data_IF_415278046489
#
_entry.id   IF_415278046489
#
_cell.length_a   1.000
_cell.length_b   1.000
_cell.length_c   1.000
_cell.angle_alpha   90.00
_cell.angle_beta   90.00
_cell.angle_gamma   90.00
#
_symmetry.space_group_name_H-M   'P 1'
#
loop_
_entity.id
_entity.type
_entity.pdbx_description
1 polymer ?
#
# COMPACT_ATOMS: atom_id res chain seq x y z
N UNK A 1 -19.50 10.64 -17.73
CA UNK A 1 -18.44 10.48 -16.86
C UNK A 1 -18.72 8.93 -16.57
N UNK A 2 -17.57 8.18 -16.99
CA UNK A 2 -17.06 6.57 -16.51
C UNK A 2 -16.83 6.31 -14.87
N UNK A 3 -17.24 5.92 -14.15
CA UNK A 3 -16.13 5.94 -13.15
C UNK A 3 -16.04 3.97 -13.17
N UNK A 4 -14.73 3.95 -12.84
CA UNK A 4 -14.07 2.73 -12.35
C UNK A 4 -13.14 2.22 -11.00
N UNK A 5 -13.72 1.52 -10.67
CA UNK A 5 -12.74 0.98 -9.47
C UNK A 5 -11.58 -0.03 -9.97
N UNK A 6 -10.07 0.21 -9.68
CA UNK A 6 -9.36 -0.55 -10.23
C UNK A 6 -8.71 -1.28 -8.88
N UNK A 7 -8.13 -2.21 -9.03
CA UNK A 7 -7.13 -2.89 -8.38
C UNK A 7 -5.77 -2.66 -8.64
N UNK A 8 -5.06 -1.77 -8.05
CA UNK A 8 -3.76 -1.38 -8.01
C UNK A 8 -2.98 -3.15 -7.63
N UNK A 9 -1.93 -3.53 -8.70
CA UNK A 9 -1.37 -4.32 -8.64
C UNK A 9 -1.79 -5.37 -8.26
N UNK A 10 -2.99 -6.15 -8.20
CA UNK A 10 -3.32 -7.53 -8.33
C UNK A 10 -2.86 -8.57 -7.77
N UNK A 11 -2.01 -9.16 -8.84
CA UNK A 11 -0.76 -10.09 -9.28
C UNK A 11 0.54 -10.14 -8.24
N UNK A 12 1.00 -8.73 -8.09
CA UNK A 12 2.35 -8.03 -7.09
C UNK A 12 2.27 -8.88 -5.84
N UNK A 13 1.42 -9.65 -5.40
CA UNK A 13 1.02 -10.38 -3.99
C UNK A 13 2.11 -11.48 -3.93
N UNK A 14 2.95 -12.00 -2.60
CA UNK A 14 3.49 -13.16 -2.50
C UNK A 14 3.37 -13.72 -2.09
N UNK A 15 3.55 -15.47 -2.17
CA UNK A 15 3.23 -16.41 -1.34
C UNK A 15 3.45 -16.29 0.37
N UNK A 16 3.22 -15.32 1.30
CA UNK A 16 3.48 -15.38 2.57
C UNK A 16 3.67 -16.39 3.19
N UNK A 17 3.29 -17.80 2.86
CA UNK A 17 3.84 -18.73 3.53
C UNK A 17 5.37 -19.29 3.27
N UNK A 18 5.66 -19.24 2.09
CA UNK A 18 7.03 -19.63 1.26
C UNK A 18 7.63 -18.28 1.69
N UNK A 19 7.16 -17.75 1.65
CA UNK A 19 8.43 -16.17 2.45
C UNK A 19 8.55 -16.41 4.23
N UNK A 20 7.91 -16.73 4.70
CA UNK A 20 8.03 -16.75 5.71
C UNK A 20 8.55 -18.40 6.12
N UNK A 21 8.56 -19.62 5.62
CA UNK A 21 8.95 -20.50 5.35
C UNK A 21 10.73 -20.41 5.09
N UNK A 22 11.30 -19.45 4.22
CA UNK A 22 12.45 -19.10 3.87
C UNK A 22 12.87 -18.44 4.91
N UNK A 23 12.39 -17.31 5.66
CA UNK A 23 12.67 -16.60 6.65
C UNK A 23 13.04 -17.97 7.61
N UNK A 24 12.17 -18.43 8.09
CA UNK A 24 12.51 -19.53 9.52
C UNK A 24 13.56 -19.54 8.87
N UNK A 25 14.36 -20.64 7.86
CA UNK A 25 15.19 -21.42 7.29
C UNK A 25 16.22 -20.60 7.42
N UNK A 26 16.53 -19.32 7.09
CA UNK A 26 17.59 -18.34 7.41
C UNK A 26 18.04 -18.12 9.15
N UNK A 27 16.90 -17.96 9.74
CA UNK A 27 16.97 -17.96 11.22
C UNK A 27 17.77 -18.84 11.70
N UNK A 28 17.18 -20.00 11.25
CA UNK A 28 17.91 -21.78 11.57
C UNK A 28 19.25 -21.67 11.38
N UNK A 29 19.48 -21.52 10.44
CA UNK A 29 20.93 -20.89 9.69
C UNK A 29 21.90 -20.74 10.33
N UNK A 30 21.63 -19.08 10.35
CA UNK A 30 22.26 -18.00 11.31
C UNK A 30 22.02 -18.11 12.73
N UNK A 31 21.22 -19.15 13.50
CA UNK A 31 21.09 -19.42 14.52
C UNK A 31 22.53 -20.59 15.08
N UNK A 32 22.47 -21.42 13.86
CA UNK A 32 23.81 -22.94 13.77
C UNK A 32 24.88 -22.00 13.54
N UNK A 33 25.22 -20.95 12.99
CA UNK A 33 26.55 -20.44 12.09
C UNK A 33 27.05 -19.51 13.57
N UNK A 34 26.13 -18.83 14.37
CA UNK A 34 26.60 -17.85 15.48
C UNK A 34 26.07 -18.08 16.98
N UNK A 35 26.10 -19.17 17.61
CA UNK A 35 25.57 -19.46 18.43
C UNK A 35 25.54 -18.45 19.85
N UNK A 36 26.94 -18.38 19.55
CA UNK A 36 27.53 -17.06 20.84
C UNK A 36 26.39 -15.54 20.97
N UNK A 37 25.69 -15.58 19.25
CA UNK A 37 25.51 -14.27 19.84
C UNK A 37 23.85 -14.32 19.70
N UNK A 38 23.51 -15.13 20.79
CA UNK A 38 22.15 -15.60 20.92
C UNK A 38 22.32 -16.08 22.41
N UNK A 39 21.05 -15.21 22.99
CA UNK A 39 20.92 -15.95 24.74
C UNK A 39 19.52 -16.53 24.89
N UNK A 40 19.00 -17.73 25.65
CA UNK A 40 18.73 -18.18 26.23
C UNK A 40 17.34 -17.33 27.13
N UNK A 41 16.09 -16.93 26.65
CA UNK A 41 15.07 -15.74 27.41
C UNK A 41 13.94 -16.87 27.74
N UNK A 42 13.04 -16.68 28.51
CA UNK A 42 11.86 -17.19 29.05
C UNK A 42 11.02 -16.22 28.22
N UNK A 43 10.06 -16.66 27.46
CA UNK A 43 8.85 -15.55 27.34
C UNK A 43 7.68 -16.52 27.66
N UNK A 44 6.22 -15.93 28.05
CA UNK A 44 5.35 -16.48 28.08
C UNK A 44 4.34 -15.69 27.04
N UNK A 45 3.52 -17.27 26.79
CA UNK A 45 2.79 -16.90 25.59
C UNK A 45 1.41 -18.21 26.08
N UNK A 46 0.14 -17.15 25.60
CA UNK A 46 -0.82 -18.13 26.61
C UNK A 46 -0.86 -18.80 27.74
N UNK A 47 -0.07 -17.81 28.48
CA UNK A 47 -0.14 -17.91 30.02
C UNK A 47 0.72 -19.34 30.46
N UNK A 48 1.78 -19.72 29.10
CA UNK A 48 3.04 -20.73 29.36
C UNK A 48 4.11 -19.98 29.40
N UNK A 49 5.24 -20.42 29.99
CA UNK A 49 6.60 -20.13 30.03
C UNK A 49 7.22 -20.56 28.37
N UNK A 50 8.17 -20.22 27.89
CA UNK A 50 9.00 -20.98 26.86
C UNK A 50 10.12 -20.52 26.61
N UNK A 51 11.02 -20.90 26.40
CA UNK A 51 12.45 -20.78 26.42
C UNK A 51 12.29 -20.72 24.80
N UNK A 52 13.16 -19.21 24.37
CA UNK A 52 13.32 -18.89 23.12
C UNK A 52 14.82 -18.30 23.01
N UNK A 53 15.03 -18.53 21.90
CA UNK A 53 16.62 -17.80 21.57
C UNK A 53 16.27 -16.34 21.10
N UNK A 54 16.69 -15.24 21.98
CA UNK A 54 17.01 -14.12 21.64
C UNK A 54 18.44 -13.55 21.46
N UNK A 55 18.80 -12.66 20.20
CA UNK A 55 19.82 -11.83 19.69
C UNK A 55 20.67 -10.94 21.14
N UNK A 56 21.55 -11.20 21.48
CA UNK A 56 22.17 -10.63 22.21
C UNK A 56 22.25 -9.03 21.69
N UNK A 57 22.00 -7.98 23.23
CA UNK A 57 22.74 -6.99 22.44
C UNK A 57 23.91 -6.35 22.33
N UNK A 58 24.46 -5.62 21.71
CA UNK A 58 25.42 -5.01 21.55
C UNK A 58 26.21 -5.07 19.82
N UNK A 59 27.28 -5.23 19.81
CA UNK A 59 27.90 -4.56 18.27
C UNK A 59 28.62 -6.72 18.17
N UNK A 60 27.61 -7.26 17.29
CA UNK A 60 27.87 -8.44 16.96
C UNK A 60 28.34 -8.70 15.67
N UNK A 61 29.37 -9.59 15.67
CA UNK A 61 29.99 -10.15 14.67
C UNK A 61 29.09 -11.38 14.14
N UNK A 62 28.80 -11.63 12.92
CA UNK A 62 27.79 -12.69 12.07
C UNK A 62 28.63 -13.02 10.74
N UNK A 63 28.64 -14.37 10.98
CA UNK A 63 29.11 -15.58 9.70
C UNK A 63 27.84 -15.94 9.41
N UNK A 64 27.94 -15.74 7.94
CA UNK A 64 26.55 -16.49 7.04
C UNK A 64 27.44 -17.67 6.23
N UNK A 65 26.49 -18.60 6.39
CA UNK A 65 26.96 -19.96 6.26
C UNK A 65 26.29 -20.14 4.25
N UNK A 66 27.06 -20.66 3.24
CA UNK A 66 26.47 -20.93 2.12
C UNK A 66 25.25 -21.29 2.02
N UNK A 67 24.35 -21.81 3.24
CA UNK A 67 22.78 -22.06 2.90
C UNK A 67 22.01 -20.85 3.21
N UNK A 68 22.95 -20.02 4.48
CA UNK A 68 22.07 -19.04 4.81
C UNK A 68 22.10 -18.05 3.57
N UNK A 69 23.53 -17.93 2.65
CA UNK A 69 23.39 -17.06 1.13
C UNK A 69 22.61 -17.78 0.42
N UNK A 70 21.96 -18.71 -0.17
CA UNK A 70 21.34 -19.99 -0.97
C UNK A 70 19.91 -19.01 -0.84
N UNK A 71 19.29 -19.12 0.23
CA UNK A 71 18.12 -18.92 0.85
C UNK A 71 17.82 -17.35 1.17
N UNK A 72 18.80 -16.43 1.40
CA UNK A 72 18.59 -15.08 0.89
C UNK A 72 18.67 -15.08 -0.40
N UNK A 73 19.17 -15.27 -1.41
CA UNK A 73 19.00 -15.48 -2.61
C UNK A 73 17.89 -15.76 -3.23
N UNK A 74 17.34 -17.03 -2.67
CA UNK A 74 15.93 -17.36 -2.74
C UNK A 74 15.06 -16.11 -2.48
N UNK A 75 14.78 -15.67 -2.02
CA UNK A 75 14.04 -14.92 -0.64
C UNK A 75 13.98 -13.58 -1.89
N UNK A 76 14.73 -12.71 -1.95
CA UNK A 76 15.46 -11.33 -2.90
C UNK A 76 14.80 -12.19 -4.40
N UNK A 77 15.18 -13.33 -4.62
CA UNK A 77 14.48 -13.42 -6.00
C UNK A 77 12.78 -13.28 -6.08
N UNK A 78 11.98 -13.89 -5.23
CA UNK A 78 10.99 -13.65 -4.93
C UNK A 78 10.15 -12.12 -4.30
N UNK A 79 10.89 -10.63 -3.86
CA UNK A 79 10.76 -9.89 -3.89
C UNK A 79 11.02 -9.17 -5.25
N UNK A 80 12.07 -9.44 -6.00
CA UNK A 80 12.45 -8.80 -7.06
C UNK A 80 10.96 -9.19 -8.24
N UNK A 81 10.87 -10.85 -8.00
CA UNK A 81 9.93 -10.64 -9.04
C UNK A 81 8.51 -10.18 -8.88
N UNK A 82 7.98 -9.91 -7.66
CA UNK A 82 6.69 -9.17 -6.77
C UNK A 82 6.95 -7.85 -7.52
N UNK A 83 8.14 -7.39 -7.13
CA UNK A 83 8.83 -5.97 -7.51
C UNK A 83 8.38 -5.81 -9.16
N UNK A 84 8.60 -6.31 -10.25
CA UNK A 84 8.66 -6.31 -11.51
C UNK A 84 7.35 -6.38 -11.87
N UNK A 85 6.79 -7.37 -11.18
CA UNK A 85 5.10 -7.65 -11.69
C UNK A 85 4.16 -6.08 -11.30
N UNK A 86 4.41 -5.87 -10.20
CA UNK A 86 4.11 -4.62 -9.11
C UNK A 86 4.42 -3.26 -10.44
N UNK A 87 5.32 -2.87 -10.71
CA UNK A 87 5.57 -1.87 -11.32
C UNK A 87 5.09 -1.97 -12.98
N UNK A 88 5.18 -3.39 -13.59
CA UNK A 88 4.30 -3.85 -14.89
C UNK A 88 3.05 -3.47 -14.65
N UNK A 89 2.23 -3.55 -13.55
CA UNK A 89 0.41 -3.41 -13.52
C UNK A 89 0.46 -2.17 -13.27
N UNK A 90 1.12 -1.24 -12.39
CA UNK A 90 1.32 -0.02 -12.77
C UNK A 90 1.33 0.69 -13.66
N UNK A 91 2.38 0.09 -14.32
CA UNK A 91 2.69 0.76 -16.17
C UNK A 91 1.24 0.44 -16.80
N UNK A 92 0.82 -0.39 -17.14
CA UNK A 92 -0.43 -1.29 -17.43
C UNK A 92 -2.01 -0.06 -17.42
N UNK A 93 -1.67 0.35 -15.49
CA UNK A 93 -3.03 1.35 -15.25
C UNK A 93 -2.60 2.84 -15.47
N UNK A 94 -1.22 3.20 -15.51
CA UNK A 94 -1.13 4.40 -16.09
C UNK A 94 -1.27 4.57 -17.18
N UNK A 95 -0.84 3.66 -18.37
CA UNK A 95 -1.19 4.09 -19.80
C UNK A 95 -2.56 3.60 -20.14
N UNK A 96 -3.62 2.82 -19.51
CA UNK A 96 -4.84 3.74 -18.99
C UNK A 96 -5.24 4.63 -19.00
N UNK A 97 -5.24 5.28 -17.74
CA UNK A 97 -5.55 6.51 -17.66
C UNK A 97 -4.94 7.46 -18.76
N UNK A 98 -3.80 7.65 -19.02
CA UNK A 98 -2.84 8.53 -20.60
C UNK A 98 -3.65 8.43 -21.60
N UNK A 99 -4.53 7.09 -21.67
CA UNK A 99 -4.84 7.06 -23.32
C UNK A 99 -6.51 7.73 -22.91
N UNK A 100 -7.19 8.37 -21.77
CA UNK A 100 -8.34 8.05 -21.68
C UNK A 100 -8.51 9.67 -21.06
N UNK A 101 -7.59 10.24 -20.68
CA UNK A 101 -7.25 11.50 -19.99
C UNK A 101 -6.70 12.42 -20.48
N UNK A 102 -7.12 13.70 -20.79
CA UNK A 102 -6.09 15.05 -20.85
C UNK A 102 -5.89 15.75 -19.52
N UNK A 103 -6.29 15.55 -18.41
CA UNK A 103 -6.18 16.06 -17.62
C UNK A 103 -6.56 14.88 -16.38
N UNK A 104 -5.61 15.25 -15.68
CA UNK A 104 -5.38 14.07 -14.15
C UNK A 104 -5.69 15.11 -13.00
N UNK A 105 -6.41 14.44 -12.15
CA UNK A 105 -6.66 15.48 -10.33
C UNK A 105 -6.26 14.35 -9.66
N UNK A 106 -5.19 14.37 -8.59
CA UNK A 106 -5.04 13.32 -7.68
C UNK A 106 -5.10 14.03 -6.32
N UNK A 107 -5.35 13.35 -5.53
CA UNK A 107 -5.41 13.87 -4.02
C UNK A 107 -3.79 13.77 -3.59
N UNK A 108 -3.32 14.52 -3.08
CA UNK A 108 -2.06 14.59 -1.59
C UNK A 108 -2.49 13.70 -0.76
N UNK A 109 -1.85 12.39 -0.76
CA UNK A 109 -2.32 11.95 -0.03
C UNK A 109 -1.07 11.03 0.51
N UNK A 110 -1.02 11.24 2.12
CA UNK A 110 0.11 10.71 3.15
C UNK A 110 0.60 9.15 2.94
N UNK A 111 0.79 8.41 1.77
CA UNK A 111 1.14 6.83 1.52
C UNK A 111 2.37 6.45 2.83
N UNK A 112 3.54 7.38 3.51
CA UNK A 112 4.15 7.36 4.41
C UNK A 112 3.08 6.79 6.39
N UNK A 113 2.14 8.23 5.93
CA UNK A 113 1.46 8.11 7.37
C UNK A 113 0.24 6.53 7.35
N UNK A 114 -0.41 6.05 6.08
CA UNK A 114 -1.11 4.83 5.68
C UNK A 114 -0.05 3.27 5.68
N UNK A 115 0.95 3.85 5.40
CA UNK A 115 2.05 2.57 6.12
C UNK A 115 2.78 2.63 8.03
N UNK A 116 2.08 3.24 8.63
CA UNK A 116 2.58 3.45 9.67
C UNK A 116 1.23 2.47 10.27
N UNK A 117 -0.07 2.41 9.85
CA UNK A 117 -1.21 2.22 10.21
C UNK A 117 -1.77 0.13 10.04
N UNK A 118 -2.70 0.13 10.62
CA UNK A 118 -3.20 -1.51 10.57
C UNK A 118 -2.99 -1.98 9.32
N UNK A 119 -3.27 -0.94 8.01
CA UNK A 119 -3.03 -1.51 6.66
C UNK A 119 -1.76 -1.64 5.64
N UNK A 120 -0.72 -1.06 6.72
CA UNK A 120 0.41 -0.77 6.18
C UNK A 120 1.27 -1.72 5.78
N UNK A 121 1.06 -3.24 5.72
CA UNK A 121 1.71 -4.56 4.86
C UNK A 121 0.60 -4.19 3.83
N UNK A 122 -0.25 -4.06 3.47
CA UNK A 122 -0.87 -4.08 2.40
C UNK A 122 -0.30 -2.70 1.49
N UNK A 123 0.11 -1.86 1.64
CA UNK A 123 -0.39 -0.66 1.52
C UNK A 123 1.67 -0.97 1.02
N UNK A 124 2.29 -1.26 1.37
CA UNK A 124 3.53 -1.59 1.40
C UNK A 124 3.99 -2.47 0.08
N UNK A 125 3.16 -3.30 -0.12
CA UNK A 125 2.09 -4.57 -1.16
C UNK A 125 2.35 -3.81 -2.26
N UNK A 126 1.10 -3.48 -2.32
CA UNK A 126 0.50 -2.22 -3.81
C UNK A 126 1.52 -0.87 -3.69
N UNK A 127 2.14 -0.60 -3.14
CA UNK A 127 3.12 0.69 -3.29
C UNK A 127 2.17 1.69 -3.66
N UNK A 128 1.13 2.14 -3.44
CA UNK A 128 0.09 3.34 -4.40
C UNK A 128 1.13 4.45 -4.70
N UNK A 129 2.23 5.33 -3.56
CA UNK A 129 2.94 5.84 -3.86
C UNK A 129 3.85 5.89 -5.21
N UNK A 130 4.49 4.29 -5.43
CA UNK A 130 5.18 4.09 -6.75
C UNK A 130 4.26 4.09 -8.20
N UNK A 131 2.82 3.97 -7.59
CA UNK A 131 1.77 4.06 -9.09
C UNK A 131 1.71 5.63 -9.32
N UNK A 132 1.76 6.57 -7.95
CA UNK A 132 1.63 7.80 -8.15
C UNK A 132 3.02 8.98 -9.19
N UNK A 133 3.89 7.86 -8.73
CA UNK A 133 5.37 8.76 -9.06
C UNK A 133 5.43 8.64 -10.63
N UNK A 134 5.12 6.66 -10.79
CA UNK A 134 4.97 6.23 -11.93
C UNK A 134 4.07 7.25 -13.42
N UNK A 135 2.86 7.67 -12.38
CA UNK A 135 1.95 8.19 -13.41
C UNK A 135 2.58 9.65 -13.64
N UNK A 136 2.63 10.19 -12.85
CA UNK A 136 3.85 11.55 -12.55
C UNK A 136 4.53 11.88 -13.56
N UNK A 137 5.63 10.83 -13.75
CA UNK A 137 6.49 10.98 -14.73
C UNK A 137 5.79 10.62 -16.37
N UNK A 138 4.94 9.61 -16.64
CA UNK A 138 4.59 9.43 -17.96
C UNK A 138 3.84 10.91 -18.24
N UNK A 139 2.85 11.38 -17.56
CA UNK A 139 1.94 11.68 -17.97
C UNK A 139 2.81 13.63 -18.04
N UNK A 140 3.54 14.00 -17.34
CA UNK A 140 4.37 14.92 -17.78
C UNK A 140 5.50 14.57 -18.83
N UNK A 141 5.76 13.60 -19.11
CA UNK A 141 6.74 13.00 -20.85
C UNK A 141 5.16 13.25 -21.52
N UNK A 142 4.47 12.89 -21.78
CA UNK A 142 3.20 13.12 -22.30
C UNK A 142 2.95 14.16 -22.80
N UNK A 143 3.08 15.56 -22.20
CA UNK A 143 2.86 16.57 -21.59
C UNK A 143 1.41 16.82 -21.18
N UNK A 144 0.94 16.09 -20.09
CA UNK A 144 -0.26 16.14 -20.00
C UNK A 144 -0.48 16.88 -18.27
N UNK A 145 -1.47 17.20 -18.10
CA UNK A 145 -1.38 18.11 -16.97
C UNK A 145 -1.80 17.24 -15.99
N UNK A 146 -0.98 17.23 -14.33
CA UNK A 146 -0.91 16.24 -13.16
C UNK A 146 -1.62 17.48 -12.65
N UNK A 147 -3.04 17.49 -11.58
CA UNK A 147 -2.94 18.67 -10.78
C UNK A 147 -3.51 17.83 -9.59
N UNK A 148 -2.93 18.26 -7.98
CA UNK A 148 -2.13 17.59 -7.05
C UNK A 148 -3.21 18.45 -6.02
N UNK A 149 -4.51 17.67 -5.63
CA UNK A 149 -5.42 18.26 -4.60
C UNK A 149 -5.39 17.75 -3.18
N UNK A 150 -5.47 19.16 -2.11
CA UNK A 150 -5.50 18.51 -0.19
C UNK A 150 -6.45 17.88 -0.14
N UNK A 151 -6.81 17.09 -0.08
CA UNK A 151 -7.88 16.17 0.51
C UNK A 151 -8.07 17.12 1.72
N UNK A 152 -7.45 17.50 2.64
CA UNK A 152 -7.99 18.67 4.01
C UNK A 152 -8.63 19.58 3.29
N UNK A 153 -8.45 20.15 2.23
CA UNK A 153 -9.25 21.70 1.80
C UNK A 153 -10.72 21.35 1.07
N UNK A 154 -10.22 20.66 0.60
CA UNK A 154 -11.23 19.40 0.04
C UNK A 154 -12.55 19.35 0.57
N UNK A 155 -11.96 18.06 1.38
CA UNK A 155 -12.72 17.14 2.10
C UNK A 155 -13.74 16.23 1.03
N UNK A 156 -12.95 15.82 -0.15
CA UNK A 156 -13.95 14.93 -1.51
C UNK A 156 -14.52 13.92 -0.81
N UNK A 157 -13.89 13.32 0.63
CA UNK A 157 -15.16 12.32 0.95
C UNK A 157 -16.54 12.93 1.61
N UNK A 158 -15.96 14.26 2.18
CA UNK A 158 -17.43 14.87 2.79
C UNK A 158 -18.37 16.34 2.34
N UNK A 159 -17.94 16.15 1.33
CA UNK A 159 -18.58 17.35 0.16
C UNK A 159 -20.07 16.85 -0.39
N UNK A 160 -20.89 17.35 -0.62
CA UNK A 160 -21.81 16.70 -1.23
C UNK A 160 -22.35 18.00 -2.35
N UNK A 161 -21.75 17.32 -3.66
CA UNK A 161 -21.69 18.19 -4.87
C UNK A 161 -22.89 19.05 -5.01
N UNK A 162 -24.04 18.39 -5.05
CA UNK A 162 -25.55 19.46 -5.09
C UNK A 162 -25.73 19.86 -4.34
N UNK A 163 -25.39 20.28 -2.95
CA UNK A 163 -26.09 20.77 -2.29
C UNK A 163 -24.61 21.97 -1.56
N UNK A 164 -23.32 21.13 -1.45
CA UNK A 164 -22.49 22.34 -1.40
C UNK A 164 -22.51 21.92 -0.08
N UNK A 165 -22.99 21.16 0.90
CA UNK A 165 -22.57 20.87 2.33
C UNK A 165 -21.32 20.26 2.39
N UNK A 166 -20.84 19.93 3.72
CA UNK A 166 -20.07 18.91 4.24
C UNK A 166 -20.50 18.22 5.01
N UNK A 167 -20.80 17.00 4.70
CA UNK A 167 -21.60 16.15 5.85
C UNK A 167 -20.85 14.72 6.11
N UNK A 168 -20.15 14.67 7.64
CA UNK A 168 -18.96 13.78 8.40
C UNK A 168 -19.59 12.49 8.23
N UNK A 169 -19.47 11.52 7.15
CA UNK A 169 -19.77 10.08 7.29
C UNK A 169 -18.82 9.02 8.37
N UNK A 170 -19.26 7.89 8.71
CA UNK A 170 -18.46 7.30 9.20
C UNK A 170 -17.97 6.23 8.42
N UNK A 171 -16.71 5.29 9.22
CA UNK A 171 -15.68 4.75 7.89
C UNK A 171 -16.36 3.50 7.68
N UNK A 172 -17.85 3.09 8.04
CA UNK A 172 -18.44 2.27 7.51
C UNK A 172 -19.33 2.14 6.38
N UNK A 173 -19.78 2.86 6.24
CA UNK A 173 -20.67 4.06 5.72
C UNK A 173 -19.89 4.57 3.87
N UNK A 174 -20.34 3.28 3.40
CA UNK A 174 -20.13 3.07 1.76
C UNK A 174 -20.62 4.06 1.16
N UNK A 175 -21.78 4.24 1.10
CA UNK A 175 -22.97 5.10 -0.26
C UNK A 175 -23.21 5.92 0.60
N UNK A 176 -23.12 7.08 -0.18
CA UNK A 176 -23.82 8.59 0.30
C UNK A 176 -25.12 8.85 -0.93
N UNK A 177 -25.51 9.91 0.64
CA UNK A 177 -26.73 10.33 -0.42
C UNK A 177 -26.07 11.47 -1.66
N UNK A 178 -26.48 12.14 -2.89
CA UNK A 178 -25.89 12.78 -3.98
C UNK A 178 -26.70 14.35 -3.93
N UNK A 179 -27.80 14.52 -2.91
CA UNK A 179 -28.72 15.14 -2.87
C UNK A 179 -29.20 15.64 -1.79
N UNK A 180 -30.38 16.60 -1.53
CA UNK A 180 -31.05 16.51 -0.42
C UNK A 180 -31.47 15.25 0.29
N UNK A 181 -32.35 15.53 1.45
CA UNK A 181 -32.75 14.38 2.10
C UNK A 181 -34.11 13.15 1.46
N UNK A 182 -34.75 14.49 0.45
CA UNK A 182 -35.80 13.90 -0.97
C UNK A 182 -35.18 12.97 -1.36
N UNK A 183 -33.86 13.34 -2.13
CA UNK A 183 -33.50 12.76 -3.17
C UNK A 183 -32.76 10.93 -3.07
N UNK A 184 -33.33 10.03 -3.37
CA UNK A 184 -33.06 8.81 -3.63
C UNK A 184 -31.91 8.26 -4.09
N UNK A 185 -31.01 9.18 -4.68
CA UNK A 185 -29.66 8.64 -5.46
C UNK A 185 -28.64 8.28 -4.96
N UNK A 186 -28.26 7.33 -4.23
CA UNK A 186 -27.36 6.75 -3.82
C UNK A 186 -26.51 6.29 -4.65
N UNK A 187 -24.39 7.32 -4.14
CA UNK A 187 -23.42 6.75 -4.92
C UNK A 187 -22.37 6.32 -3.85
N UNK A 188 -21.79 5.43 -4.31
CA UNK A 188 -20.40 4.85 -3.72
C UNK A 188 -19.42 6.12 -3.52
N UNK A 189 -19.32 5.62 -2.15
CA UNK A 189 -18.73 6.98 -1.26
C UNK A 189 -16.98 7.52 -2.14
N UNK A 190 -16.42 6.66 -2.61
CA UNK A 190 -15.09 6.81 -3.11
C UNK A 190 -15.52 7.71 -4.79
N UNK A 191 -16.70 7.29 -5.16
CA UNK A 191 -16.81 7.79 -6.45
C UNK A 191 -17.41 9.07 -6.02
N UNK A 192 -18.33 9.33 -5.40
CA UNK A 192 -18.86 10.67 -4.95
C UNK A 192 -17.19 11.66 -5.15
N UNK A 193 -16.01 10.91 -3.95
CA UNK A 193 -15.03 11.53 -4.22
C UNK A 193 -14.38 12.33 -5.24
N UNK A 194 -14.23 11.07 -6.34
CA UNK A 194 -14.01 11.28 -7.23
C UNK A 194 -14.38 12.62 -8.53
N UNK A 195 -15.92 12.65 -8.15
CA UNK A 195 -17.08 13.75 -9.09
C UNK A 195 -16.52 14.71 -8.23
N UNK A 196 -16.48 14.89 -6.69
CA UNK A 196 -16.28 16.24 -5.99
C UNK A 196 -14.88 16.40 -6.15
N UNK A 197 -13.90 16.18 -6.72
CA UNK A 197 -12.67 16.52 -7.29
C UNK A 197 -12.74 16.90 -8.80
N UNK A 198 -13.48 16.52 -9.70
CA UNK A 198 -13.15 16.73 -11.13
C UNK A 198 -14.24 18.10 -11.41
N UNK A 199 -14.98 18.29 -10.38
CA UNK A 199 -16.26 19.57 -10.02
C UNK A 199 -15.68 20.54 -8.78
N UNK A 200 -14.57 20.38 -8.42
CA UNK A 200 -14.24 21.40 -7.58
C UNK A 200 -13.94 22.50 -8.32
N UNK A 201 -14.11 24.06 -8.07
CA UNK A 201 -13.22 24.90 -8.65
C UNK A 201 -12.40 25.02 -7.63
N UNK A 202 -11.23 24.46 -8.83
CA UNK A 202 -9.60 24.53 -8.37
C UNK A 202 -8.87 26.15 -8.52
#
# INVERSE_FOLDING_TARGET
>A
GTIAKVQIAPSADTDHRAVRKLQRAMERSRQATNPDNYETVEVVRHGKKHKSLKVKSGRLQWRFSKRYESLRAELAEIFRLSAATRKREHGEVCNWLLGHAGHIIVEDNSYKAFQRGRFGKTIGRHAPAALYAQLTNKAESAGLLVEVVSPKKLKPTQHNLLTGQFVKHELWERRVRLGNDDDDRWIDRDAAACLNLLYADL
#
